data_IF_385676978316
#
_entry.id   IF_385676978316
#
_cell.length_a   1.000
_cell.length_b   1.000
_cell.length_c   1.000
_cell.angle_alpha   90.00
_cell.angle_beta   90.00
_cell.angle_gamma   90.00
#
_symmetry.space_group_name_H-M   'P 1'
#
loop_
_entity.id
_entity.type
_entity.pdbx_description
1 polymer ?
#
# COMPACT_ATOMS: atom_id res chain seq x y z
N UNK A 1 -65.04 25.81 49.76
CA UNK A 1 -63.92 25.14 49.72
C UNK A 1 -63.67 24.71 47.96
N UNK A 2 -63.33 25.55 47.05
CA UNK A 2 -63.45 25.82 45.44
C UNK A 2 -62.32 26.13 44.66
N UNK A 3 -61.49 27.14 44.96
CA UNK A 3 -60.45 28.02 44.34
C UNK A 3 -59.01 27.94 44.33
N UNK A 4 -58.23 27.42 45.16
CA UNK A 4 -57.09 27.31 46.10
C UNK A 4 -56.90 25.84 44.85
N UNK A 5 -57.65 25.16 44.88
CA UNK A 5 -57.07 23.12 44.59
C UNK A 5 -57.09 23.82 42.64
N UNK A 6 -57.90 24.46 42.42
CA UNK A 6 -57.86 24.00 41.03
C UNK A 6 -56.34 24.94 40.43
N UNK A 7 -56.09 25.75 40.76
CA UNK A 7 -54.57 26.50 40.32
C UNK A 7 -53.36 25.85 40.71
N UNK A 8 -53.45 25.21 41.66
CA UNK A 8 -52.42 24.09 42.11
C UNK A 8 -52.53 22.83 41.48
N UNK A 9 -53.18 22.44 40.43
CA UNK A 9 -53.46 21.08 39.72
C UNK A 9 -53.10 21.71 38.21
N UNK A 10 -53.66 22.93 37.84
CA UNK A 10 -53.07 23.35 36.45
C UNK A 10 -51.83 23.95 36.55
N UNK A 11 -51.00 24.17 37.16
CA UNK A 11 -49.19 24.26 37.33
C UNK A 11 -48.29 23.23 37.65
N UNK A 12 -49.15 22.42 37.81
CA UNK A 12 -48.29 20.85 37.92
C UNK A 12 -48.66 19.83 36.59
N UNK A 13 -49.66 20.49 35.96
CA UNK A 13 -49.37 19.96 34.40
C UNK A 13 -48.95 20.33 33.38
N UNK A 14 -48.45 21.73 33.48
CA UNK A 14 -47.71 22.79 33.24
C UNK A 14 -46.32 22.35 33.36
N UNK A 15 -45.94 21.84 34.42
CA UNK A 15 -44.44 21.53 34.65
C UNK A 15 -44.51 20.33 34.10
N UNK A 16 -45.06 19.48 34.01
CA UNK A 16 -45.23 17.70 33.62
C UNK A 16 -44.21 17.52 31.73
N UNK A 17 -45.66 19.07 31.34
CA UNK A 17 -45.51 19.14 29.61
C UNK A 17 -44.14 19.56 29.60
N UNK A 18 -43.25 20.26 30.13
CA UNK A 18 -42.34 20.71 30.54
C UNK A 18 -41.03 19.97 29.75
N UNK A 19 -41.34 18.82 30.95
CA UNK A 19 -40.21 17.70 30.42
C UNK A 19 -40.21 16.96 29.28
N UNK A 20 -41.16 16.91 28.64
CA UNK A 20 -41.51 15.70 27.66
C UNK A 20 -41.15 16.74 25.81
N UNK A 21 -40.32 17.40 26.07
CA UNK A 21 -39.89 18.09 25.15
C UNK A 21 -37.84 18.28 25.35
N UNK A 22 -37.25 17.97 26.11
CA UNK A 22 -36.09 17.35 25.66
C UNK A 22 -35.97 16.13 25.15
N UNK A 23 -36.54 15.64 24.25
CA UNK A 23 -36.71 14.57 23.48
C UNK A 23 -34.74 15.02 22.88
N UNK A 24 -33.86 13.91 23.04
CA UNK A 24 -32.61 13.90 23.10
C UNK A 24 -32.66 14.26 20.97
N UNK A 25 -32.66 15.42 20.43
CA UNK A 25 -32.31 15.11 19.18
C UNK A 25 -30.74 14.48 19.17
N UNK A 26 -31.04 13.15 18.75
CA UNK A 26 -30.43 12.37 18.45
C UNK A 26 -29.65 12.61 17.20
N UNK A 27 -28.33 13.41 17.09
CA UNK A 27 -27.89 13.94 16.22
C UNK A 27 -27.39 13.05 15.26
N UNK A 28 -27.97 12.70 14.20
CA UNK A 28 -27.41 11.91 13.45
C UNK A 28 -25.89 12.05 13.53
N UNK A 29 -25.25 10.42 14.04
CA UNK A 29 -23.59 10.25 13.52
C UNK A 29 -23.84 10.63 12.29
N UNK A 30 -23.21 11.30 11.75
CA UNK A 30 -23.02 11.66 10.28
C UNK A 30 -21.62 10.33 10.25
N UNK A 31 -22.28 9.04 10.07
CA UNK A 31 -21.74 8.19 9.70
C UNK A 31 -20.30 8.31 8.54
N UNK A 32 -19.57 8.49 8.56
CA UNK A 32 -18.66 8.84 7.80
C UNK A 32 -18.48 8.34 6.73
N UNK A 33 -18.55 9.00 5.47
CA UNK A 33 -18.31 8.25 4.10
C UNK A 33 -16.84 8.08 3.81
N UNK A 34 -16.61 6.82 4.27
CA UNK A 34 -14.63 6.10 4.11
C UNK A 34 -14.68 6.04 2.34
N UNK A 35 -15.59 5.94 1.50
CA UNK A 35 -15.55 5.75 0.35
C UNK A 35 -14.46 6.41 -0.26
N UNK A 36 -13.64 7.22 -0.08
CA UNK A 36 -12.74 7.61 -0.68
C UNK A 36 -11.33 7.31 -0.03
N UNK A 37 -11.42 6.86 1.22
CA UNK A 37 -10.43 6.39 1.77
C UNK A 37 -10.05 4.72 1.62
N UNK A 38 -11.19 4.30 1.69
CA UNK A 38 -11.21 2.96 0.99
C UNK A 38 -10.76 2.39 -0.26
N UNK A 39 -11.50 3.45 -1.29
CA UNK A 39 -11.06 3.13 -2.44
C UNK A 39 -9.34 3.94 -2.48
N UNK A 40 -8.83 5.00 -2.05
CA UNK A 40 -7.52 4.80 -1.91
C UNK A 40 -6.68 3.56 -1.60
N UNK A 41 -7.19 3.47 -0.43
CA UNK A 41 -6.36 1.76 0.32
C UNK A 41 -6.68 1.22 -0.53
N UNK A 42 -7.41 0.55 -1.70
CA UNK A 42 -7.94 -0.43 -2.46
C UNK A 42 -6.75 -0.16 -3.95
N UNK A 43 -6.48 1.24 -4.61
CA UNK A 43 -5.70 1.50 -5.21
C UNK A 43 -4.49 1.61 -4.60
N UNK A 44 -3.79 2.28 -3.82
CA UNK A 44 -2.93 1.50 -3.59
C UNK A 44 -2.06 0.33 -3.26
N UNK A 45 -2.95 -0.62 -2.47
CA UNK A 45 -2.52 -1.94 -2.69
C UNK A 45 -2.29 -2.77 -3.80
N UNK A 46 -3.11 -2.16 -5.21
CA UNK A 46 -3.80 -2.96 -6.26
C UNK A 46 -2.26 -2.19 -7.13
N UNK A 47 -1.80 -1.06 -6.76
CA UNK A 47 -0.35 -0.11 -7.59
C UNK A 47 0.92 -0.57 -6.86
N UNK A 48 0.52 -0.93 -5.72
CA UNK A 48 1.43 -1.43 -5.20
C UNK A 48 1.85 -2.77 -5.39
N UNK A 49 0.85 -3.67 -5.24
CA UNK A 49 1.40 -5.11 -5.62
C UNK A 49 1.34 -5.59 -7.48
N UNK A 50 1.02 -4.18 -7.83
CA UNK A 50 1.26 -4.32 -9.65
C UNK A 50 2.83 -4.26 -9.91
N UNK A 51 3.16 -3.11 -9.33
CA UNK A 51 4.75 -2.40 -9.33
C UNK A 51 5.68 -3.76 -8.65
N UNK A 52 5.37 -4.06 -7.83
CA UNK A 52 5.84 -4.89 -6.93
C UNK A 52 6.04 -6.45 -7.64
N UNK A 53 5.11 -6.93 -8.55
CA UNK A 53 5.14 -7.56 -9.26
C UNK A 53 6.13 -7.76 -10.71
N UNK A 54 6.06 -6.26 -11.18
CA UNK A 54 7.36 -5.83 -12.25
C UNK A 54 8.65 -5.97 -12.07
N UNK A 55 8.84 -5.20 -9.82
CA UNK A 55 10.18 -5.33 -10.11
C UNK A 55 10.77 -7.04 -9.57
N UNK A 56 9.71 -7.51 -9.01
CA UNK A 56 9.84 -9.27 -8.94
C UNK A 56 10.49 -9.90 -10.32
N UNK A 57 9.52 -9.65 -11.18
CA UNK A 57 10.14 -10.12 -12.81
C UNK A 57 11.36 -8.96 -13.43
N UNK A 58 11.78 -7.78 -12.65
CA UNK A 58 13.10 -7.61 -12.70
C UNK A 58 14.53 -7.84 -12.29
N UNK A 59 13.76 -8.58 -10.80
CA UNK A 59 15.01 -9.07 -10.36
C UNK A 59 15.24 -10.24 -10.53
N UNK A 60 14.26 -11.29 -11.34
CA UNK A 60 14.80 -12.51 -11.84
C UNK A 60 15.24 -12.19 -12.89
N UNK A 61 15.21 -11.52 -13.61
CA UNK A 61 16.37 -11.27 -14.37
C UNK A 61 17.61 -10.31 -14.32
N UNK A 62 17.86 -10.05 -13.13
CA UNK A 62 19.18 -9.42 -12.79
C UNK A 62 19.96 -10.68 -12.20
N UNK A 63 19.15 -11.71 -11.14
CA UNK A 63 19.32 -12.62 -10.68
C UNK A 63 20.23 -13.77 -10.90
N UNK A 64 19.95 -13.99 -12.55
CA UNK A 64 20.83 -15.31 -13.03
C UNK A 64 22.30 -14.93 -13.03
N UNK A 65 22.73 -16.44 -12.89
CA UNK A 65 24.47 -16.26 -12.48
C UNK A 65 25.05 -16.28 -13.65
N UNK A 66 24.76 -16.35 -14.71
CA UNK A 66 25.80 -16.16 -15.70
C UNK A 66 25.05 -15.02 -17.00
N UNK A 67 25.38 -14.72 -17.75
CA UNK A 67 25.75 -13.60 -18.96
C UNK A 67 24.61 -13.60 -20.11
N UNK A 68 23.27 -14.18 -19.50
CA UNK A 68 22.39 -14.53 -20.32
C UNK A 68 21.01 -15.36 -19.35
N UNK A 69 20.44 -13.93 -18.55
CA UNK A 69 19.60 -14.29 -17.57
C UNK A 69 18.34 -14.31 -18.67
N UNK A 70 17.74 -15.80 -19.12
CA UNK A 70 16.51 -16.12 -19.62
C UNK A 70 16.30 -17.12 -19.17
N UNK A 71 16.80 -17.58 -17.96
CA UNK A 71 15.95 -18.80 -16.90
C UNK A 71 14.78 -18.76 -16.42
N UNK A 72 14.88 -17.33 -16.07
CA UNK A 72 13.44 -16.94 -15.43
C UNK A 72 12.72 -15.73 -16.03
N UNK A 73 11.85 -16.02 -17.13
CA UNK A 73 11.12 -14.67 -17.86
C UNK A 73 10.06 -14.82 -17.11
N UNK A 74 9.14 -13.17 -17.23
CA UNK A 74 8.19 -13.23 -17.00
C UNK A 74 7.25 -13.85 -18.09
N UNK A 75 5.85 -14.43 -17.25
CA UNK A 75 5.06 -15.43 -18.46
C UNK A 75 4.38 -14.45 -19.01
N UNK A 76 3.61 -14.81 -20.04
CA UNK A 76 3.34 -14.06 -21.55
C UNK A 76 3.80 -12.51 -21.40
N UNK A 77 5.40 -12.52 -21.39
CA UNK A 77 6.44 -11.75 -22.51
C UNK A 77 7.31 -11.47 -22.78
N UNK A 78 7.88 -10.94 -23.77
CA UNK A 78 9.52 -11.28 -24.55
C UNK A 78 10.34 -10.05 -24.33
N UNK A 79 11.65 -10.81 -23.45
CA UNK A 79 12.60 -9.96 -22.81
C UNK A 79 13.49 -9.47 -24.10
N UNK A 80 14.14 -8.53 -24.39
CA UNK A 80 14.47 -7.69 -25.44
C UNK A 80 16.41 -8.19 -24.94
N UNK A 81 16.59 -8.33 -26.45
CA UNK A 81 18.40 -8.56 -26.01
C UNK A 81 18.63 -6.88 -25.03
N UNK A 82 20.13 -6.95 -24.02
CA UNK A 82 20.41 -5.87 -23.82
C UNK A 82 20.86 -5.07 -24.55
N UNK A 83 20.21 -3.64 -24.89
CA UNK A 83 21.18 -2.59 -25.36
C UNK A 83 21.86 -2.16 -23.83
N UNK A 84 22.82 -1.25 -24.39
CA UNK A 84 23.58 -0.04 -24.18
C UNK A 84 23.34 0.91 -24.35
N UNK A 85 23.02 1.87 -23.41
CA UNK A 85 22.45 3.06 -23.98
C UNK A 85 22.65 3.81 -22.55
N UNK A 86 23.69 5.38 -23.15
CA UNK A 86 24.39 6.22 -22.02
C UNK A 86 24.77 5.39 -21.03
N UNK A 87 25.87 4.42 -20.98
CA UNK A 87 26.35 3.44 -19.89
C UNK A 87 25.42 3.05 -18.67
N UNK A 88 24.36 2.62 -19.57
CA UNK A 88 23.31 1.82 -18.65
C UNK A 88 22.91 0.69 -19.45
N UNK A 89 23.27 -0.38 -19.28
CA UNK A 89 22.11 -1.85 -19.96
C UNK A 89 20.84 -1.64 -19.89
N UNK A 90 20.35 -2.00 -21.16
CA UNK A 90 19.06 -1.87 -20.91
C UNK A 90 18.02 -2.71 -21.62
N UNK A 91 17.65 -3.29 -20.62
CA UNK A 91 16.57 -4.26 -21.01
C UNK A 91 14.87 -4.02 -21.43
N UNK A 92 14.25 -4.29 -22.60
CA UNK A 92 13.04 -4.18 -22.68
C UNK A 92 12.34 -5.23 -22.34
N UNK A 93 11.07 -5.66 -21.40
CA UNK A 93 10.13 -6.44 -21.29
C UNK A 93 8.88 -5.92 -21.86
N UNK A 94 8.34 -6.63 -23.35
CA UNK A 94 7.19 -6.30 -23.62
C UNK A 94 5.70 -7.39 -23.01
N UNK A 95 5.52 -6.96 -22.34
CA UNK A 95 3.92 -7.84 -22.03
C UNK A 95 3.02 -8.39 -22.53
N UNK A 96 2.37 -8.92 -22.82
CA UNK A 96 1.03 -9.71 -23.79
C UNK A 96 0.20 -10.53 -23.49
N UNK A 97 0.02 -10.43 -22.21
CA UNK A 97 -1.05 -11.22 -21.81
C UNK A 97 -1.04 -11.69 -19.82
N UNK A 98 -1.78 -12.82 -19.60
CA UNK A 98 -1.54 -13.03 -18.47
C UNK A 98 -0.55 -12.94 -17.39
N UNK A 99 -0.46 -12.74 -16.24
CA UNK A 99 1.00 -13.02 -15.21
C UNK A 99 1.22 -14.58 -15.11
N UNK A 100 2.39 -14.92 -14.04
CA UNK A 100 2.39 -16.10 -13.73
C UNK A 100 1.59 -16.77 -12.81
N UNK A 101 0.83 -16.19 -11.93
CA UNK A 101 -0.59 -16.33 -11.62
C UNK A 101 -1.88 -16.43 -11.94
N UNK A 102 -1.78 -16.28 -13.15
CA UNK A 102 -2.84 -16.19 -14.03
C UNK A 102 -4.44 -14.88 -13.58
N UNK A 103 -4.24 -14.24 -12.74
CA UNK A 103 -5.06 -13.35 -12.11
C UNK A 103 -4.76 -11.96 -12.53
N UNK A 104 -4.25 -11.24 -13.24
CA UNK A 104 -3.66 -10.36 -13.81
C UNK A 104 -3.49 -10.69 -15.62
N UNK A 105 -4.27 -9.36 -16.59
CA UNK A 105 -3.88 -9.41 -17.73
C UNK A 105 -3.12 -8.44 -17.86
N UNK A 106 -1.44 -8.18 -18.37
CA UNK A 106 -0.56 -6.99 -18.40
C UNK A 106 -0.19 -7.02 -19.76
N UNK A 107 -0.29 -5.73 -20.53
CA UNK A 107 -0.37 -5.58 -21.65
C UNK A 107 0.43 -4.03 -22.05
N UNK A 108 1.73 -3.73 -22.58
CA UNK A 108 1.98 -3.15 -22.34
C UNK A 108 4.26 -3.05 -22.13
N UNK A 109 5.11 -1.99 -21.87
CA UNK A 109 6.01 -2.05 -21.91
C UNK A 109 6.79 -1.99 -20.54
N UNK A 110 7.43 -2.64 -20.20
CA UNK A 110 8.45 -1.98 -18.92
C UNK A 110 9.93 -2.15 -19.73
N UNK A 111 10.63 -1.33 -19.15
CA UNK A 111 12.37 -1.12 -19.31
C UNK A 111 12.88 -1.33 -17.85
N UNK A 112 13.92 -1.91 -17.69
CA UNK A 112 14.60 -1.88 -16.57
C UNK A 112 16.10 -1.53 -17.13
N UNK A 113 16.95 -0.67 -16.62
CA UNK A 113 18.12 -0.06 -16.90
C UNK A 113 19.33 -0.36 -15.52
N UNK A 114 20.30 -0.65 -15.76
CA UNK A 114 21.12 -0.53 -14.82
C UNK A 114 22.53 -0.11 -14.92
N UNK A 115 23.56 0.12 -14.48
CA UNK A 115 24.72 0.75 -15.02
C UNK A 115 25.41 -0.31 -14.80
N UNK A 116 26.58 -0.05 -16.57
CA UNK A 116 27.18 -1.19 -17.04
C UNK A 116 28.03 -2.08 -15.84
N UNK A 117 28.88 -1.34 -15.25
CA UNK A 117 29.72 -2.05 -14.23
C UNK A 117 29.25 -2.52 -12.80
N UNK A 118 27.80 -2.58 -13.03
CA UNK A 118 27.19 -2.95 -11.43
C UNK A 118 26.17 -4.02 -11.64
N UNK A 119 26.30 -5.21 -10.90
CA UNK A 119 25.53 -5.91 -10.62
C UNK A 119 24.99 -5.58 -9.32
N UNK A 120 23.40 -6.27 -9.65
CA UNK A 120 22.77 -5.84 -8.68
C UNK A 120 22.71 -6.43 -7.37
N UNK A 121 23.68 -7.11 -7.05
CA UNK A 121 24.15 -7.71 -6.04
C UNK A 121 24.82 -7.05 -4.75
N UNK A 122 25.61 -6.02 -5.82
CA UNK A 122 26.47 -5.39 -5.05
C UNK A 122 25.90 -3.80 -3.95
N UNK A 123 26.33 -3.93 -2.85
CA UNK A 123 26.41 -2.91 -2.40
C UNK A 123 26.12 -1.42 -3.14
N UNK A 124 25.30 -0.53 -2.76
CA UNK A 124 25.03 0.91 -3.54
C UNK A 124 24.56 0.23 -5.22
N UNK A 125 24.33 -0.97 -5.71
CA UNK A 125 23.86 -0.93 -6.47
C UNK A 125 22.15 -0.19 -6.98
N UNK A 126 22.32 -0.12 -8.86
CA UNK A 126 21.06 0.64 -8.72
C UNK A 126 20.41 0.33 -10.22
N UNK A 127 18.95 -0.22 -9.35
CA UNK A 127 18.53 0.02 -11.03
C UNK A 127 16.94 0.78 -11.20
N UNK A 128 16.32 0.99 -12.20
CA UNK A 128 15.38 2.24 -12.76
C UNK A 128 14.89 0.71 -13.35
N UNK A 129 13.35 1.09 -13.18
CA UNK A 129 12.01 0.63 -13.99
C UNK A 129 11.23 1.56 -14.46
N UNK A 130 11.20 1.86 -16.07
CA UNK A 130 10.17 2.65 -16.60
C UNK A 130 9.51 1.97 -16.81
N UNK A 131 7.58 1.98 -16.41
CA UNK A 131 6.56 2.20 -16.91
C UNK A 131 5.88 3.08 -18.30
N UNK A 132 5.60 2.24 -19.32
CA UNK A 132 5.48 2.49 -20.54
C UNK A 132 4.77 2.10 -21.25
N UNK A 133 2.92 2.96 -20.74
CA UNK A 133 1.60 2.19 -21.43
C UNK A 133 1.33 1.05 -20.71
N UNK A 134 1.62 0.78 -19.33
CA UNK A 134 1.61 -0.77 -19.19
C UNK A 134 -0.02 -1.07 -18.06
N UNK A 135 -0.57 -1.32 -19.04
CA UNK A 135 -2.55 -1.71 -18.90
C UNK A 135 -2.21 -3.00 -18.28
N UNK A 136 -3.12 -2.83 -17.22
CA UNK A 136 -3.01 -3.88 -16.30
C UNK A 136 -4.77 -4.52 -15.78
N UNK A 137 -5.10 -5.25 -15.91
CA UNK A 137 -6.56 -5.77 -16.31
C UNK A 137 -6.53 -6.93 -15.20
N UNK A 138 -7.55 -6.25 -13.93
CA UNK A 138 -7.65 -7.84 -13.40
C UNK A 138 -8.58 -8.96 -13.63
N UNK A 139 -8.38 -9.81 -13.86
CA UNK A 139 -9.27 -11.02 -14.83
C UNK A 139 -10.37 -10.75 -13.73
N UNK A 140 -10.37 -11.15 -13.03
CA UNK A 140 -11.73 -11.50 -11.84
C UNK A 140 -12.61 -10.30 -12.30
N UNK A 141 -12.19 -8.93 -11.75
CA UNK A 141 -13.57 -7.86 -12.15
C UNK A 141 -13.33 -7.22 -13.32
N UNK A 142 -12.70 -6.93 -14.27
CA UNK A 142 -12.01 -6.36 -16.01
C UNK A 142 -11.14 -5.13 -15.40
N UNK A 143 -11.45 -4.77 -14.43
CA UNK A 143 -10.66 -3.20 -13.83
C UNK A 143 -9.67 -3.37 -13.71
N UNK A 144 -9.04 -2.35 -14.37
CA UNK A 144 -7.79 -2.07 -15.05
C UNK A 144 -7.26 -0.44 -14.50
N UNK A 145 -5.82 -0.21 -14.68
CA UNK A 145 -5.08 0.76 -14.16
C UNK A 145 -4.17 0.70 -15.49
N UNK A 146 -3.44 1.62 -16.03
CA UNK A 146 -2.57 2.00 -17.27
C UNK A 146 -1.93 2.71 -16.29
N UNK A 147 -0.07 2.31 -16.23
CA UNK A 147 1.16 3.08 -15.63
C UNK A 147 1.88 3.55 -16.37
N UNK A 148 2.04 4.75 -16.34
CA UNK A 148 3.57 5.25 -16.69
C UNK A 148 4.55 5.73 -15.71
N UNK A 149 5.71 6.12 -15.99
CA UNK A 149 6.42 6.63 -14.87
C UNK A 149 7.87 5.73 -14.32
N UNK A 150 8.28 6.24 -13.82
CA UNK A 150 9.61 5.64 -13.06
C UNK A 150 9.63 5.30 -11.67
N UNK A 151 10.29 4.53 -11.70
CA UNK A 151 10.90 3.97 -10.22
C UNK A 151 12.15 3.88 -9.91
N UNK A 152 13.20 3.97 -9.36
CA UNK A 152 14.41 3.75 -9.29
C UNK A 152 14.47 3.07 -7.69
N UNK A 153 15.49 2.07 -7.56
CA UNK A 153 15.92 0.60 -6.71
C UNK A 153 17.08 0.93 -6.41
N UNK A 154 17.20 1.01 -4.99
CA UNK A 154 18.85 1.07 -4.58
C UNK A 154 19.05 -0.23 -3.65
N UNK A 155 20.35 -0.64 -3.94
CA UNK A 155 20.78 -2.04 -2.79
C UNK A 155 21.47 -1.44 -1.62
N UNK A 156 20.61 -0.76 -0.99
CA UNK A 156 21.31 -0.50 0.16
C UNK A 156 22.69 -1.08 0.82
N UNK A 157 22.53 -2.45 0.97
CA UNK A 157 23.81 -3.90 1.77
C UNK A 157 24.06 -4.26 0.69
N UNK A 158 23.74 -4.64 -0.31
CA UNK A 158 24.19 -5.62 -1.16
C UNK A 158 23.57 -7.20 -0.81
N UNK A 159 24.22 -7.97 -1.36
CA UNK A 159 23.26 -9.54 -1.36
C UNK A 159 21.93 -9.51 -2.01
N UNK A 160 20.86 -9.95 -1.86
CA UNK A 160 20.27 -10.81 -2.69
C UNK A 160 19.39 -11.36 -2.00
N UNK A 161 17.69 -11.55 -2.15
CA UNK A 161 16.92 -12.16 -1.03
C UNK A 161 17.26 -13.86 -1.16
N UNK A 162 17.17 -14.74 -2.19
CA UNK A 162 17.57 -15.78 -2.05
C UNK A 162 18.61 -16.24 -1.28
N UNK A 163 19.74 -15.66 -1.36
CA UNK A 163 20.99 -15.65 -0.78
C UNK A 163 20.76 -15.75 1.57
N UNK A 164 19.88 -15.23 1.15
CA UNK A 164 19.31 -15.34 3.23
C UNK A 164 19.23 -16.73 3.57
N UNK A 165 20.07 -16.60 4.68
CA UNK A 165 20.16 -17.84 5.62
C UNK A 165 20.47 -17.41 6.68
N UNK A 166 20.54 -18.44 8.11
CA UNK A 166 20.16 -18.24 8.95
C UNK A 166 21.57 -17.35 9.96
N UNK A 167 20.93 -16.07 10.73
CA UNK A 167 21.96 -15.84 11.06
C UNK A 167 22.77 -14.38 9.85
N UNK A 168 22.22 -14.29 8.75
CA UNK A 168 22.91 -13.45 7.49
C UNK A 168 22.06 -12.02 8.08
N UNK A 169 23.04 -11.14 7.40
CA UNK A 169 23.19 -9.93 7.13
C UNK A 169 21.61 -9.67 6.78
N UNK A 170 20.74 -8.08 6.93
CA UNK A 170 19.80 -8.28 6.18
C UNK A 170 19.85 -7.96 4.59
N UNK A 171 18.96 -7.99 3.24
CA UNK A 171 18.77 -7.41 2.22
C UNK A 171 18.27 -6.16 2.30
N UNK A 172 18.59 -5.08 1.95
CA UNK A 172 18.14 -3.89 2.16
C UNK A 172 18.13 -3.29 0.98
N UNK A 173 16.74 -2.71 0.99
CA UNK A 173 16.21 -1.65 -0.42
C UNK A 173 15.45 -1.05 -0.33
N UNK A 174 16.24 0.39 -1.03
CA UNK A 174 14.91 1.82 -1.13
C UNK A 174 14.17 1.87 -2.26
N UNK A 175 13.50 2.41 -2.11
CA UNK A 175 12.93 2.74 -4.03
C UNK A 175 12.15 4.18 -3.72
N UNK A 176 12.59 4.64 -4.80
CA UNK A 176 11.68 6.10 -5.15
C UNK A 176 11.18 5.68 -6.32
N UNK A 177 9.77 6.92 -6.79
CA UNK A 177 9.66 7.32 -7.83
C UNK A 177 8.20 8.20 -7.98
N UNK A 178 7.91 8.17 -9.67
CA UNK A 178 6.96 8.93 -9.77
C UNK A 178 5.94 7.80 -10.84
N UNK A 179 4.76 7.64 -10.96
CA UNK A 179 3.85 7.45 -11.45
C UNK A 179 2.56 8.30 -12.19
N UNK A 180 2.45 8.29 -12.72
CA UNK A 180 1.16 8.67 -13.59
C UNK A 180 0.17 7.67 -13.96
N UNK A 181 -1.05 7.23 -13.44
CA UNK A 181 -2.02 6.24 -12.96
C UNK A 181 -3.25 6.80 -13.72
N UNK A 182 -3.51 6.04 -15.31
CA UNK A 182 -4.63 6.03 -15.89
C UNK A 182 -6.16 5.06 -15.08
N UNK A 183 -7.22 5.63 -14.30
CA UNK A 183 -7.76 4.57 -13.44
C UNK A 183 -8.92 4.21 -14.91
N UNK A 184 -9.59 2.87 -14.26
CA UNK A 184 -10.59 3.08 -15.32
C UNK A 184 -12.36 3.74 -15.23
N UNK A 185 -11.97 4.68 -14.20
CA UNK A 185 -12.97 5.93 -14.63
C UNK A 185 -12.60 6.93 -15.82
N UNK A 186 -10.94 6.43 -16.07
CA UNK A 186 -10.83 7.55 -17.28
C UNK A 186 -10.21 8.67 -16.18
N UNK A 187 -9.96 9.01 -15.36
CA UNK A 187 -9.06 10.33 -14.41
C UNK A 187 -7.82 9.41 -14.21
N UNK A 188 -6.54 10.59 -14.63
CA UNK A 188 -5.15 10.30 -14.34
C UNK A 188 -5.06 11.19 -13.41
N UNK A 189 -4.13 10.47 -12.26
CA UNK A 189 -3.45 10.50 -11.47
C UNK A 189 -1.96 10.59 -11.55
N UNK A 190 -1.43 11.34 -10.50
CA UNK A 190 0.39 11.38 -10.38
C UNK A 190 0.60 10.95 -8.89
N UNK A 191 1.31 10.14 -8.51
CA UNK A 191 1.75 9.38 -7.75
C UNK A 191 3.02 9.26 -7.24
N UNK A 192 3.48 9.42 -6.27
CA UNK A 192 5.11 9.74 -5.83
C UNK A 192 5.15 8.47 -4.88
N UNK A 193 6.26 7.41 -5.01
CA UNK A 193 6.43 6.41 -3.90
C UNK A 193 7.94 7.04 -3.10
N UNK A 194 7.85 6.88 -1.95
CA UNK A 194 9.37 6.39 -1.35
C UNK A 194 9.62 6.06 -0.07
N UNK A 195 10.16 4.42 -0.13
CA UNK A 195 10.46 3.94 0.72
C UNK A 195 11.24 2.56 0.72
N UNK A 196 11.53 2.40 1.70
CA UNK A 196 12.63 1.09 2.24
C UNK A 196 12.34 0.14 2.50
N UNK A 197 12.60 -1.04 1.73
CA UNK A 197 12.51 -2.66 2.15
C UNK A 197 13.37 -3.38 2.92
N UNK A 198 13.22 -3.83 4.59
CA UNK A 198 14.31 -4.42 4.87
C UNK A 198 13.99 -6.08 4.72
N UNK A 199 14.66 -7.17 4.23
CA UNK A 199 14.59 -8.42 3.84
C UNK A 199 15.21 -9.23 5.18
N UNK A 200 14.69 -10.33 5.78
CA UNK A 200 15.67 -11.15 6.64
C UNK A 200 14.93 -12.25 7.19
N UNK A 201 15.65 -13.57 7.69
CA UNK A 201 15.39 -14.83 8.01
C UNK A 201 15.84 -15.81 6.95
N UNK A 202 15.50 -17.02 6.73
CA UNK A 202 15.93 -17.94 5.63
C UNK A 202 15.24 -18.12 4.71
N UNK A 203 15.30 -17.82 3.10
CA UNK A 203 14.39 -17.85 2.27
C UNK A 203 14.33 -19.69 2.05
N UNK A 204 15.37 -20.55 2.19
CA UNK A 204 15.31 -22.00 1.77
C UNK A 204 14.25 -22.54 2.38
N UNK A 205 13.88 -21.89 3.69
CA UNK A 205 13.03 -22.55 4.57
C UNK A 205 11.62 -21.71 4.62
N UNK A 206 11.47 -20.72 3.91
CA UNK A 206 10.31 -20.07 3.67
C UNK A 206 9.88 -19.13 5.04
N UNK A 207 10.65 -18.78 5.87
CA UNK A 207 10.59 -17.55 7.25
C UNK A 207 11.24 -16.56 6.66
N UNK A 208 11.00 -15.76 6.00
CA UNK A 208 11.37 -14.43 5.80
C UNK A 208 10.32 -13.66 6.03
N UNK A 209 10.92 -12.28 6.73
CA UNK A 209 10.01 -11.69 6.97
C UNK A 209 10.61 -10.41 6.12
N UNK A 210 9.23 -9.24 5.95
CA UNK A 210 10.00 -7.96 4.91
C UNK A 210 9.11 -7.14 6.02
N UNK A 211 10.20 -6.06 6.48
CA UNK A 211 9.82 -5.03 7.03
C UNK A 211 10.08 -3.55 5.68
N UNK A 212 8.65 -3.00 5.79
CA UNK A 212 8.52 -1.70 5.27
C UNK A 212 8.71 -0.29 5.74
N UNK A 213 9.39 0.73 5.39
CA UNK A 213 9.33 1.73 5.65
C UNK A 213 9.06 2.80 4.73
N UNK A 214 8.50 4.21 5.42
CA UNK A 214 8.20 5.35 4.44
C UNK A 214 9.46 6.31 4.41
N UNK A 215 10.14 6.84 3.56
CA UNK A 215 11.31 7.32 3.60
C UNK A 215 11.15 8.59 3.13
N UNK A 216 9.81 8.99 2.56
CA UNK A 216 9.45 10.70 1.90
C UNK A 216 8.95 11.67 3.18
N UNK A 217 8.98 12.72 2.28
CA UNK A 217 8.47 13.98 2.93
C UNK A 217 7.85 14.81 2.06
N UNK A 218 6.98 15.65 2.63
CA UNK A 218 6.08 16.30 1.66
C UNK A 218 5.24 17.10 1.90
N UNK A 219 4.58 18.38 2.36
CA UNK A 219 4.08 19.54 2.71
C UNK A 219 3.80 19.22 4.46
N UNK A 220 5.33 19.26 5.06
CA UNK A 220 5.08 18.64 6.39
C UNK A 220 4.94 17.65 6.93
N UNK A 221 4.54 16.63 6.00
CA UNK A 221 4.39 15.20 6.15
C UNK A 221 5.71 14.73 6.27
N UNK A 222 6.29 13.25 6.99
CA UNK A 222 7.07 12.25 6.81
C UNK A 222 6.83 11.11 7.24
N UNK A 223 8.12 10.31 7.04
CA UNK A 223 7.37 8.81 7.03
C UNK A 223 6.57 7.99 5.75
N UNK A 224 6.44 9.24 4.76
CA UNK A 224 5.71 8.80 3.65
C UNK A 224 5.88 7.51 2.87
N UNK A 225 5.06 6.70 2.52
CA UNK A 225 5.32 5.63 1.85
C UNK A 225 5.02 6.14 0.16
N UNK A 226 3.73 6.20 -0.16
CA UNK A 226 3.18 7.03 -1.29
C UNK A 226 2.50 8.20 -1.04
N UNK A 227 2.33 9.22 -1.56
CA UNK A 227 1.26 10.64 -1.74
C UNK A 227 1.00 11.06 -3.31
N UNK A 228 0.21 11.61 -3.60
CA UNK A 228 -0.33 12.45 -4.64
C UNK A 228 -2.08 12.56 -4.98
N UNK A 229 -2.62 12.59 -5.71
CA UNK A 229 -4.13 12.80 -5.96
C UNK A 229 -4.54 11.27 -5.92
N UNK A 230 -5.66 11.24 -5.41
CA UNK A 230 -7.00 9.90 -5.21
C UNK A 230 -7.36 10.05 -6.65
N UNK A 231 -8.49 8.74 -6.87
CA UNK A 231 -9.54 9.64 -7.93
C UNK A 231 -10.58 10.35 -7.83
N UNK A 232 -11.37 10.94 -6.62
CA UNK A 232 -11.52 11.46 -6.64
C UNK A 232 -11.08 12.91 -6.26
N UNK A 233 -9.99 13.02 -6.90
CA UNK A 233 -8.98 14.39 -7.13
C UNK A 233 -8.56 15.32 -5.71
N UNK A 234 -8.70 14.00 -4.39
CA UNK A 234 -8.37 14.73 -3.28
C UNK A 234 -6.83 14.21 -3.00
N UNK A 235 -6.00 15.65 -2.37
CA UNK A 235 -4.54 15.07 -1.89
C UNK A 235 -4.65 14.22 -1.41
N UNK A 236 -3.86 13.30 -1.32
CA UNK A 236 -3.52 12.22 -0.16
C UNK A 236 -2.37 11.91 0.10
N UNK A 237 -1.67 11.26 1.54
CA UNK A 237 -0.87 10.79 1.86
C UNK A 237 -0.79 9.70 2.51
N UNK A 238 -0.26 8.86 2.53
CA UNK A 238 0.04 7.50 3.12
C UNK A 238 1.22 7.52 3.95
N UNK A 239 1.29 7.35 4.93
CA UNK A 239 2.53 7.34 6.13
C UNK A 239 2.82 5.83 6.40
N UNK A 240 3.88 5.18 6.79
CA UNK A 240 3.79 4.39 7.88
C UNK A 240 4.73 4.62 9.40
N UNK A 241 4.07 4.47 10.13
CA UNK A 241 4.18 5.52 11.34
C UNK A 241 5.21 4.14 12.47
N UNK A 242 4.64 3.24 12.02
CA UNK A 242 5.79 1.91 12.87
C UNK A 242 5.65 0.67 11.40
N UNK A 243 7.23 0.35 11.23
CA UNK A 243 7.35 -0.27 10.21
C UNK A 243 6.15 -1.70 10.00
N UNK A 244 5.89 -1.82 9.20
CA UNK A 244 4.86 -2.89 7.92
C UNK A 244 5.78 -4.18 8.17
N UNK A 245 5.67 -5.02 8.77
CA UNK A 245 6.29 -6.37 8.88
C UNK A 245 5.37 -7.61 8.06
N UNK A 246 5.68 -8.06 7.53
CA UNK A 246 5.13 -9.00 6.42
C UNK A 246 6.29 -10.22 6.77
N UNK A 247 5.34 -11.22 6.65
CA UNK A 247 5.86 -13.15 7.10
C UNK A 247 5.39 -13.69 6.09
N UNK A 248 6.41 -14.08 5.33
CA UNK A 248 6.06 -15.47 4.42
C UNK A 248 5.41 -16.54 5.27
N UNK A 249 5.57 -17.01 6.79
CA UNK A 249 5.16 -18.03 7.35
C UNK A 249 3.71 -17.81 7.39
N UNK A 250 3.43 -16.15 7.77
CA UNK A 250 2.10 -16.05 7.02
C UNK A 250 1.47 -15.70 6.04
N UNK A 251 1.30 -16.03 5.04
CA UNK A 251 1.79 -15.91 3.63
C UNK A 251 1.30 -14.60 3.15
N UNK A 252 2.54 -13.82 3.63
CA UNK A 252 2.89 -12.71 3.37
C UNK A 252 2.14 -11.41 3.52
N UNK A 253 1.33 -12.26 4.68
CA UNK A 253 0.06 -11.13 5.54
C UNK A 253 0.99 -9.97 6.50
N UNK A 254 0.11 -8.83 6.93
CA UNK A 254 0.93 -7.97 8.04
C UNK A 254 0.47 -8.76 8.92
N UNK A 255 1.70 -8.90 9.76
CA UNK A 255 2.49 -9.48 11.20
C UNK A 255 1.98 -8.21 12.14
N UNK A 256 2.46 -7.00 11.68
CA UNK A 256 2.54 -6.30 12.77
C UNK A 256 2.92 -4.60 11.94
N UNK A 257 2.43 -3.47 12.41
CA UNK A 257 2.69 -2.35 12.10
C UNK A 257 1.58 -1.29 12.15
N UNK A 258 2.21 0.28 11.94
CA UNK A 258 0.98 1.32 11.69
C UNK A 258 0.95 1.56 10.23
N UNK A 259 0.10 2.06 9.46
CA UNK A 259 -0.36 2.87 8.37
C UNK A 259 -1.11 3.97 8.41
N UNK A 260 -0.86 5.53 8.05
CA UNK A 260 -2.05 6.22 8.41
C UNK A 260 -2.24 6.45 6.51
N UNK A 261 -3.35 6.74 6.32
CA UNK A 261 -4.03 7.56 4.66
C UNK A 261 -4.13 8.99 5.67
N UNK A 262 -4.42 10.18 4.64
CA UNK A 262 -4.60 11.36 5.40
C UNK A 262 -4.86 12.19 3.98
N UNK A 263 -6.22 12.61 3.93
CA UNK A 263 -6.52 13.67 2.94
C UNK A 263 -6.85 15.29 4.17
N UNK A 264 -5.75 15.79 4.04
CA UNK A 264 -5.43 16.83 5.28
C UNK A 264 -7.27 18.39 4.65
N UNK A 265 -7.27 18.57 3.47
CA UNK A 265 -7.93 19.85 3.04
C UNK A 265 -9.53 19.42 3.36
N UNK A 266 -9.78 18.18 3.59
CA UNK A 266 -11.34 17.61 3.79
C UNK A 266 -11.28 16.84 5.76
N UNK A 267 -10.37 17.28 6.19
CA UNK A 267 -10.15 16.65 7.35
C UNK A 267 -9.74 15.18 7.81
N UNK A 268 -10.01 14.49 6.95
CA UNK A 268 -10.27 13.00 7.23
C UNK A 268 -9.18 11.96 6.98
N UNK A 269 -8.57 11.49 8.30
CA UNK A 269 -7.66 10.35 8.61
C UNK A 269 -8.19 8.90 8.38
N UNK A 270 -7.28 8.11 8.08
CA UNK A 270 -7.74 6.29 9.13
C UNK A 270 -6.05 5.77 9.17
N UNK A 271 -5.80 5.36 10.06
CA UNK A 271 -4.95 4.78 10.53
C UNK A 271 -5.41 3.21 10.63
N UNK A 272 -4.51 2.39 10.25
CA UNK A 272 -4.47 1.07 10.41
C UNK A 272 -3.49 0.49 11.09
N UNK A 273 -3.39 -0.20 12.07
CA UNK A 273 -3.35 -1.11 13.25
C UNK A 273 -2.89 -2.42 12.87
N UNK A 274 -2.32 -3.35 12.23
CA UNK A 274 -1.66 -4.81 11.56
C UNK A 274 -1.28 -5.16 13.12
N UNK A 275 -1.78 -6.71 13.19
CA UNK A 275 -1.04 -7.67 14.38
C UNK A 275 -2.26 -8.21 15.16
N UNK A 276 -2.99 -7.84 14.76
CA UNK A 276 -4.27 -8.55 15.96
C UNK A 276 -5.13 -9.74 15.86
N UNK A 277 -5.51 -9.95 16.54
CA UNK A 277 -6.12 -11.15 16.50
C UNK A 277 -7.59 -10.69 16.77
N UNK A 278 -8.94 -11.67 16.60
CA UNK A 278 -10.07 -11.63 16.69
C UNK A 278 -10.64 -11.03 17.40
N UNK A 279 -10.13 -10.77 18.85
CA UNK A 279 -10.58 -9.84 20.13
C UNK A 279 -10.02 -8.20 20.28
N UNK A 280 -8.88 -8.16 19.12
CA UNK A 280 -8.56 -6.78 19.14
C UNK A 280 -6.83 -6.69 19.61
N UNK A 281 -6.43 -7.69 20.07
CA UNK A 281 -5.13 -8.10 20.82
C UNK A 281 -4.10 -8.23 19.47
N UNK A 282 -2.55 -7.67 20.34
CA UNK A 282 -1.63 -7.97 19.64
C UNK A 282 -1.44 -9.62 19.87
N UNK A 283 -0.69 -10.07 18.45
CA UNK A 283 -0.84 -11.33 18.20
C UNK A 283 1.11 -11.33 18.34
N UNK A 284 1.63 -12.28 19.03
CA UNK A 284 3.01 -12.57 19.51
C UNK A 284 3.26 -13.95 19.10
N UNK A 285 4.41 -13.96 18.88
CA UNK A 285 5.13 -15.45 18.51
C UNK A 285 5.18 -15.65 17.00
N UNK A 286 4.94 -16.79 16.78
CA UNK A 286 5.15 -17.47 15.64
C UNK A 286 3.03 -17.60 14.95
N UNK A 287 2.35 -17.17 15.78
CA UNK A 287 1.11 -16.92 15.18
C UNK A 287 0.74 -15.88 14.52
N UNK A 288 0.02 -16.06 13.13
CA UNK A 288 -0.36 -15.10 12.47
C UNK A 288 -1.52 -13.62 12.89
N UNK A 289 -1.74 -13.05 12.91
CA UNK A 289 -2.51 -11.89 12.65
C UNK A 289 -3.68 -12.60 12.29
N UNK A 290 -5.17 -12.41 12.67
CA UNK A 290 -6.07 -12.96 11.98
C UNK A 290 -6.99 -11.43 11.17
N UNK A 291 -6.45 -10.20 12.18
CA UNK A 291 -7.54 -8.74 12.69
C UNK A 291 -6.95 -7.60 12.17
N UNK A 292 -6.80 -6.69 11.51
CA UNK A 292 -6.00 -5.31 12.14
C UNK A 292 -7.47 -4.30 12.26
N UNK A 293 -7.13 -3.04 13.09
CA UNK A 293 -7.91 -2.53 13.19
C UNK A 293 -7.79 -0.98 12.24
N UNK A 294 -8.88 -0.32 12.89
CA UNK A 294 -9.10 1.25 11.68
C UNK A 294 -9.61 1.87 12.63
N UNK A 295 -8.89 2.87 13.13
CA UNK A 295 -8.97 4.37 13.93
C UNK A 295 -9.40 5.35 12.88
N UNK A 296 -10.73 5.77 12.77
CA UNK A 296 -10.98 7.03 11.34
C UNK A 296 -11.25 8.22 12.42
N UNK A 297 -10.51 9.03 11.49
CA UNK A 297 -10.95 10.58 11.89
C UNK A 297 -11.80 11.19 10.58
N UNK A 298 -12.80 12.03 10.98
CA UNK A 298 -13.03 13.36 9.64
C UNK A 298 -13.74 14.48 10.54
N UNK A 299 -13.44 15.57 10.33
CA UNK A 299 -13.70 16.79 11.16
C UNK A 299 -13.62 16.74 12.25
N UNK A 300 -13.21 16.02 13.12
CA UNK A 300 -12.95 15.75 14.91
C UNK A 300 -13.51 14.87 15.41
N UNK A 301 -14.76 13.89 13.93
CA UNK A 301 -15.36 12.72 14.47
C UNK A 301 -14.51 11.40 14.45
N UNK A 302 -14.67 10.73 15.55
CA UNK A 302 -14.26 9.63 15.38
C UNK A 302 -14.61 8.16 15.42
N UNK A 303 -14.12 7.17 15.16
CA UNK A 303 -14.40 5.84 15.10
C UNK A 303 -13.39 5.19 15.59
N UNK A 304 -13.78 3.59 15.28
CA UNK A 304 -12.82 2.36 15.49
C UNK A 304 -13.40 1.18 14.53
N UNK A 305 -13.18 0.48 13.71
CA UNK A 305 -13.70 -0.74 13.69
C UNK A 305 -12.29 -1.77 13.57
N UNK A 306 -12.51 -2.88 14.06
CA UNK A 306 -11.73 -4.14 13.84
C UNK A 306 -12.35 -5.17 12.55
N UNK A 307 -11.46 -5.84 11.79
CA UNK A 307 -11.89 -5.80 10.85
C UNK A 307 -11.08 -7.19 10.01
N UNK A 308 -11.07 -8.29 9.64
CA UNK A 308 -10.06 -9.65 9.49
C UNK A 308 -9.51 -8.82 8.18
N UNK A 309 -8.43 -10.00 8.06
CA UNK A 309 -7.16 -9.43 7.01
C UNK A 309 -7.98 -10.36 5.57
#
# INVERSE_FOLDING_TARGET
MKKKNLIQTAVMVLFVAAFLFTGCKKNKEETPDPTSLSQLSKDENEIQSNTDDALNDANDMLSGGTAKSVEWLPCNATVSTPDTISNNVVWTITYNGLNCSGKRNRVGVVKVAKPVNQLWRNQGATITIEFINLKITRVLTGKSITLNGTKTFVNESGGIIRELISGSAAVVHTVTGSLTILFDDNSTRQWNVSRKKTCTGVAASGQLEVSIEGTGSANGMTQLVTWGTNRNGEQFYTQITTPLVLKQACYWEPFSGVKKHSIPADGKSATLTFGLDSSGNIVSGSNCATHYRIDWEKNGNTGTILLAL
#
